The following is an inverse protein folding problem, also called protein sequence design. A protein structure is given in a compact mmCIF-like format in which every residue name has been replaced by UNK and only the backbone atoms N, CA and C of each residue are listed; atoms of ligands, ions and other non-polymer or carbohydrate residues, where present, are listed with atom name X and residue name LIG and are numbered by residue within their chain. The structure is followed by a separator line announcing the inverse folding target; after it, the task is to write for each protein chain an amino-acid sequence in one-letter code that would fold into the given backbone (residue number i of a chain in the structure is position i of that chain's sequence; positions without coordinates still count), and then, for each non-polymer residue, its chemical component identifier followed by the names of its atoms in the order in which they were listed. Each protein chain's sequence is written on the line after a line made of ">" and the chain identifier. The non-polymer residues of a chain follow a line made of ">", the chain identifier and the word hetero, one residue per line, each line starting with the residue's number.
data_IF_831422516622
#
_entry.id   IF_831422516622
#
_cell.length_a   1.000
_cell.length_b   1.000
_cell.length_c   1.000
_cell.angle_alpha   90.00
_cell.angle_beta   90.00
_cell.angle_gamma   90.00
#
_symmetry.space_group_name_H-M   'P 1'
#
loop_
_entity.id
_entity.type
_entity.pdbx_description
1 polymer ?
#
# COMPACT_ATOMS: atom_id res chain seq x y z
N UNK A 1 73.33 -62.62 17.93
CA UNK A 1 72.73 -63.80 17.23
C UNK A 1 70.99 -63.39 17.41
N UNK A 2 70.18 -63.00 16.59
CA UNK A 2 69.12 -62.86 16.44
C UNK A 2 68.46 -62.84 15.10
N UNK A 3 67.74 -64.23 15.55
CA UNK A 3 67.04 -65.07 14.04
C UNK A 3 66.30 -63.64 13.01
N UNK A 4 65.89 -64.14 11.99
CA UNK A 4 64.94 -63.16 11.15
C UNK A 4 64.17 -62.22 11.08
N UNK A 5 64.45 -61.51 10.09
CA UNK A 5 64.07 -60.55 9.32
C UNK A 5 64.00 -61.41 7.58
N UNK A 6 63.37 -62.42 6.87
CA UNK A 6 63.24 -63.12 5.78
C UNK A 6 61.57 -62.88 5.65
N UNK A 7 60.98 -62.72 6.26
CA UNK A 7 59.25 -62.24 5.85
C UNK A 7 58.76 -61.01 5.13
N UNK A 8 59.90 -60.14 4.90
CA UNK A 8 59.08 -58.80 4.14
C UNK A 8 59.13 -59.38 2.89
N UNK A 9 57.84 -58.85 2.16
CA UNK A 9 57.37 -58.66 0.58
C UNK A 9 58.19 -58.03 0.18
N UNK A 10 59.27 -58.45 -0.88
CA UNK A 10 60.12 -57.47 -1.78
C UNK A 10 59.19 -56.38 -2.72
N UNK A 11 59.14 -55.14 -2.87
CA UNK A 11 58.39 -54.52 -3.93
C UNK A 11 57.42 -53.59 -3.33
N UNK A 12 57.68 -52.88 -1.87
CA UNK A 12 56.41 -52.36 -1.52
C UNK A 12 57.76 -50.15 -1.54
N UNK A 13 57.38 -49.74 -2.41
CA UNK A 13 58.28 -48.51 -2.07
C UNK A 13 57.51 -47.74 -1.34
N UNK A 14 58.33 -47.25 -0.37
CA UNK A 14 57.36 -46.28 0.80
C UNK A 14 57.46 -44.95 -0.10
N UNK A 15 55.96 -44.67 -0.25
CA UNK A 15 55.73 -43.44 -0.43
C UNK A 15 55.71 -42.52 0.04
N UNK A 16 56.44 -41.58 0.47
CA UNK A 16 56.95 -40.15 0.99
C UNK A 16 55.37 -39.44 1.46
N UNK A 17 54.32 -39.90 2.26
CA UNK A 17 53.43 -38.94 2.85
C UNK A 17 54.25 -37.47 3.13
N UNK A 18 53.59 -36.70 2.43
CA UNK A 18 53.87 -35.29 2.66
C UNK A 18 52.76 -35.11 3.56
N UNK A 19 53.42 -34.11 4.57
CA UNK A 19 52.85 -33.22 5.81
C UNK A 19 51.28 -32.49 5.26
N UNK A 20 50.00 -33.10 5.83
CA UNK A 20 49.13 -32.34 5.28
C UNK A 20 48.99 -31.54 6.22
N UNK A 21 49.29 -30.07 6.14
CA UNK A 21 49.40 -29.28 6.67
C UNK A 21 47.69 -29.17 7.11
N UNK A 22 46.67 -29.33 8.23
CA UNK A 22 45.65 -28.89 8.43
C UNK A 22 45.33 -27.69 9.16
N UNK A 23 44.95 -27.00 8.51
CA UNK A 23 44.62 -25.34 8.68
C UNK A 23 43.50 -25.23 9.24
N UNK A 24 43.14 -25.49 10.59
CA UNK A 24 41.53 -25.87 11.44
C UNK A 24 41.09 -24.69 10.45
N UNK A 25 39.59 -24.97 10.26
CA UNK A 25 38.42 -24.52 9.22
C UNK A 25 38.16 -23.27 9.56
N UNK A 26 38.33 -22.81 11.55
CA UNK A 26 37.63 -21.58 11.89
C UNK A 26 39.00 -20.39 11.11
N UNK A 27 40.47 -20.57 11.09
CA UNK A 27 41.12 -19.60 10.75
C UNK A 27 41.35 -19.61 8.84
N UNK A 28 40.58 -20.16 8.31
CA UNK A 28 40.30 -20.18 7.04
C UNK A 28 39.13 -19.56 6.92
N UNK A 29 37.85 -19.46 7.82
CA UNK A 29 36.94 -18.43 7.57
C UNK A 29 37.66 -16.75 7.94
N UNK A 30 38.18 -17.23 9.02
CA UNK A 30 38.48 -15.85 9.66
C UNK A 30 39.73 -15.14 8.16
N UNK A 31 40.24 -15.86 7.71
CA UNK A 31 41.36 -15.33 6.93
C UNK A 31 40.55 -14.74 5.70
N UNK A 32 39.19 -15.50 4.98
CA UNK A 32 38.35 -15.02 3.51
C UNK A 32 37.97 -13.80 4.08
N UNK A 33 36.92 -13.81 5.93
CA UNK A 33 36.19 -12.42 5.99
C UNK A 33 37.91 -11.25 6.17
N UNK A 34 38.35 -11.79 6.76
CA UNK A 34 39.81 -10.27 6.42
C UNK A 34 40.12 -9.87 5.01
N UNK A 35 40.52 -10.93 4.22
CA UNK A 35 40.13 -10.51 2.90
C UNK A 35 38.97 -9.79 2.47
N UNK A 36 38.06 -10.36 2.80
CA UNK A 36 36.76 -9.71 1.80
C UNK A 36 36.77 -8.40 2.61
N UNK A 37 36.72 -8.23 3.81
CA UNK A 37 36.69 -6.51 4.32
C UNK A 37 38.00 -5.92 3.89
N UNK A 38 39.09 -6.33 4.08
CA UNK A 38 40.29 -5.70 3.46
C UNK A 38 40.05 -5.32 1.06
N UNK A 39 39.26 -5.86 0.74
CA UNK A 39 38.54 -5.63 -0.87
C UNK A 39 37.59 -4.63 -0.71
N UNK A 40 37.01 -4.28 0.28
CA UNK A 40 35.65 -3.54 0.46
C UNK A 40 36.23 -2.31 0.84
N UNK A 41 37.03 -2.21 1.92
CA UNK A 41 38.00 -0.78 2.64
C UNK A 41 38.85 -0.24 1.28
N UNK A 42 39.30 -0.89 0.18
CA UNK A 42 40.02 -0.48 -1.02
C UNK A 42 39.18 -0.31 -1.91
N UNK A 43 38.43 -0.83 -2.03
CA UNK A 43 36.96 -0.42 -2.81
C UNK A 43 36.67 0.95 -2.76
N UNK A 44 36.13 1.02 -1.53
CA UNK A 44 35.56 2.51 -0.83
C UNK A 44 36.86 2.77 -0.88
N UNK A 45 38.12 3.38 -0.70
CA UNK A 45 39.11 3.89 -0.67
C UNK A 45 39.97 4.92 -2.15
N UNK A 46 39.40 4.33 -3.10
CA UNK A 46 39.75 3.86 -4.58
C UNK A 46 38.36 4.76 -5.53
N UNK A 47 37.46 4.60 -4.72
CA UNK A 47 36.04 4.96 -5.68
C UNK A 47 35.96 6.52 -4.93
N UNK A 48 35.78 7.64 -5.73
CA UNK A 48 35.67 8.98 -5.85
C UNK A 48 34.23 9.12 -4.66
N UNK A 49 33.58 8.13 -5.13
CA UNK A 49 32.03 8.58 -4.17
C UNK A 49 31.12 6.78 -3.99
N UNK A 50 31.31 5.95 -2.87
CA UNK A 50 30.93 5.29 -2.64
C UNK A 50 29.61 5.09 -2.79
N UNK A 51 28.79 5.99 -2.70
CA UNK A 51 26.93 6.20 -2.00
C UNK A 51 26.70 7.30 -3.72
N UNK A 52 27.49 7.36 -4.77
CA UNK A 52 27.40 7.97 -6.23
C UNK A 52 25.60 7.20 -6.52
N UNK A 53 24.78 7.96 -6.10
CA UNK A 53 23.97 7.19 -7.14
C UNK A 53 22.77 8.29 -6.61
N UNK A 54 22.53 9.07 -5.43
CA UNK A 54 20.98 9.91 -5.02
C UNK A 54 21.41 10.83 -6.47
N UNK A 55 20.29 11.34 -7.05
CA UNK A 55 19.51 12.20 -7.95
C UNK A 55 19.84 13.50 -7.74
N UNK A 56 20.57 14.08 -7.50
CA UNK A 56 21.27 15.54 -7.44
C UNK A 56 20.45 16.54 -8.28
N UNK A 57 18.80 17.48 -7.79
CA UNK A 57 18.49 18.07 -8.97
C UNK A 57 19.10 19.59 -8.22
N UNK A 58 19.96 20.15 -9.13
CA UNK A 58 20.80 21.90 -8.79
C UNK A 58 19.46 22.36 -9.14
N UNK A 59 18.94 22.88 -8.69
CA UNK A 59 18.15 24.20 -8.64
C UNK A 59 18.77 25.45 -8.17
N UNK A 60 18.79 26.00 -9.87
CA UNK A 60 19.72 27.63 -9.68
C UNK A 60 19.04 28.73 -9.36
N UNK A 61 19.39 28.67 -7.91
CA UNK A 61 18.36 29.99 -7.02
C UNK A 61 19.33 31.79 -7.67
N UNK A 62 19.20 31.93 -8.70
CA UNK A 62 18.83 33.34 -8.78
C UNK A 62 17.66 34.32 -7.82
N UNK A 63 18.68 34.39 -6.92
CA UNK A 63 17.66 35.45 -5.84
C UNK A 63 18.02 37.36 -6.61
N UNK A 64 17.02 37.76 -6.88
CA UNK A 64 17.10 39.38 -7.46
C UNK A 64 17.59 39.96 -6.23
N UNK A 65 18.36 40.45 -6.40
CA UNK A 65 19.23 41.47 -5.34
C UNK A 65 18.36 42.36 -4.97
N UNK A 66 17.81 42.37 -3.87
CA UNK A 66 16.82 43.32 -3.00
C UNK A 66 17.74 44.41 -2.60
N UNK A 67 16.71 45.68 -3.53
CA UNK A 67 17.38 46.97 -3.31
C UNK A 67 17.07 47.76 -2.07
N UNK A 68 18.64 48.20 -1.56
CA UNK A 68 18.55 48.28 0.13
C UNK A 68 17.52 49.73 -0.19
N UNK A 69 16.26 49.83 0.72
CA UNK A 69 15.46 50.79 1.32
C UNK A 69 16.37 51.14 2.95
N UNK A 70 16.52 52.23 2.91
CA UNK A 70 16.91 53.11 4.09
C UNK A 70 16.24 52.91 5.17
N UNK A 71 16.14 52.48 6.63
CA UNK A 71 14.68 52.65 7.70
C UNK A 71 14.86 54.26 7.74
N UNK A 72 13.37 54.38 7.92
CA UNK A 72 12.62 55.84 8.01
C UNK A 72 12.58 55.58 9.66
N UNK A 73 12.90 56.22 10.42
CA UNK A 73 12.71 56.69 11.84
C UNK A 73 11.27 56.72 12.76
N UNK A 74 10.66 56.03 13.53
CA UNK A 74 9.44 56.72 13.68
C UNK A 74 9.96 57.73 14.74
N UNK A 75 9.22 59.20 14.97
CA UNK A 75 8.94 59.32 16.23
C UNK A 75 7.47 60.18 16.12
N UNK A 76 6.75 60.65 17.48
CA UNK A 76 5.34 61.03 17.30
C UNK A 76 5.06 62.05 17.20
N UNK A 77 4.01 62.68 16.67
CA UNK A 77 3.73 64.28 17.48
C UNK A 77 2.10 64.28 17.50
N UNK A 78 1.98 65.10 18.38
CA UNK A 78 0.86 65.19 19.34
C UNK A 78 0.18 66.18 18.62
N UNK A 79 -1.49 66.49 18.86
CA UNK A 79 -2.63 67.14 18.18
C UNK A 79 -2.35 68.53 18.34
N UNK A 80 -2.99 69.25 17.74
CA UNK A 80 -4.24 70.00 18.28
C UNK A 80 -4.45 71.48 16.97
N UNK A 81 -6.01 71.40 17.13
CA UNK A 81 -6.54 72.82 16.68
C UNK A 81 -7.06 73.69 15.32
N UNK A 82 -8.46 73.19 15.76
CA UNK A 82 -8.90 73.09 13.77
C UNK A 82 -9.40 75.45 14.21
N UNK A 83 -10.16 75.60 13.35
CA UNK A 83 -10.95 75.84 11.77
C UNK A 83 -10.83 76.74 11.09
N UNK A 84 -10.90 76.86 9.79
CA UNK A 84 -10.90 77.94 9.20
C UNK A 84 -11.59 77.80 7.67
N UNK A 85 -13.14 78.74 7.84
CA UNK A 85 -13.57 78.53 6.51
C UNK A 85 -12.61 79.47 5.80
N UNK A 86 -12.83 79.35 4.19
CA UNK A 86 -13.27 80.28 3.22
C UNK A 86 -13.71 80.03 2.36
N UNK A 87 -14.92 80.42 1.52
CA UNK A 87 -15.74 80.77 0.29
C UNK A 87 -14.81 80.62 -0.96
N UNK A 88 -15.14 80.22 -2.05
CA UNK A 88 -15.79 80.51 -3.41
C UNK A 88 -14.50 80.78 -4.23
N UNK A 89 -15.10 81.08 -5.97
CA UNK A 89 -15.82 80.56 -6.46
C UNK A 89 -15.46 79.66 -7.37
N UNK A 90 -16.91 79.15 -8.32
CA UNK A 90 -16.69 78.60 -9.53
C UNK A 90 -16.52 79.47 -10.92
N UNK A 91 -15.92 79.15 -11.68
CA UNK A 91 -16.97 79.20 -12.98
C UNK A 91 -16.43 78.22 -14.00
N UNK A 92 -17.09 78.00 -14.69
CA UNK A 92 -17.14 77.47 -16.43
C UNK A 92 -16.90 75.88 -16.89
N UNK A 93 -18.24 75.66 -17.68
CA UNK A 93 -17.88 74.40 -18.59
C UNK A 93 -17.31 73.97 -19.50
N UNK A 94 -16.96 73.25 -19.96
CA UNK A 94 -16.39 72.47 -21.32
C UNK A 94 -16.02 71.58 -21.45
N UNK A 95 -15.93 70.82 -22.57
CA UNK A 95 -17.04 69.79 -23.32
C UNK A 95 -16.89 68.11 -23.08
N UNK A 96 -18.06 67.45 -23.11
CA UNK A 96 -18.11 65.95 -23.66
C UNK A 96 -16.99 65.58 -23.91
N UNK A 97 -16.18 64.43 -23.81
CA UNK A 97 -15.43 63.64 -24.51
C UNK A 97 -16.17 62.65 -24.72
N UNK A 98 -15.90 62.22 -26.11
CA UNK A 98 -16.40 61.32 -26.93
C UNK A 98 -16.34 59.77 -25.63
N UNK A 99 -17.69 58.95 -26.34
CA UNK A 99 -17.97 57.65 -26.43
C UNK A 99 -16.82 57.20 -26.81
N UNK A 100 -15.45 56.32 -25.58
CA UNK A 100 -15.50 55.21 -26.56
C UNK A 100 -15.89 53.74 -26.44
N UNK A 101 -16.25 53.21 -27.37
CA UNK A 101 -16.85 51.83 -27.54
C UNK A 101 -16.62 50.73 -26.81
N UNK A 102 -17.19 50.54 -25.33
CA UNK A 102 -17.55 49.74 -24.50
C UNK A 102 -16.50 48.34 -25.22
N UNK A 103 -15.57 47.83 -24.37
CA UNK A 103 -15.31 46.64 -25.30
C UNK A 103 -16.19 45.29 -25.04
N UNK A 104 -16.19 44.29 -26.30
CA UNK A 104 -17.28 43.40 -26.36
C UNK A 104 -16.46 42.05 -25.38
N UNK A 105 -17.50 41.85 -24.61
CA UNK A 105 -17.34 40.87 -23.38
C UNK A 105 -16.82 39.62 -24.00
N UNK A 106 -15.63 39.18 -23.91
CA UNK A 106 -15.26 38.26 -24.61
C UNK A 106 -15.92 36.40 -24.33
N UNK A 107 -16.50 36.04 -25.10
CA UNK A 107 -17.08 35.15 -24.87
C UNK A 107 -16.55 34.11 -23.99
N UNK A 108 -16.77 33.28 -22.41
CA UNK A 108 -16.20 32.51 -21.62
C UNK A 108 -15.74 31.50 -22.50
N UNK A 109 -14.50 30.54 -22.65
CA UNK A 109 -14.55 29.56 -23.34
C UNK A 109 -14.82 28.56 -22.75
N UNK A 110 -15.56 27.32 -23.36
CA UNK A 110 -16.07 26.04 -23.21
C UNK A 110 -15.50 25.79 -21.49
N UNK A 111 -16.16 25.15 -20.70
CA UNK A 111 -15.64 24.43 -19.58
C UNK A 111 -14.55 23.06 -20.04
N UNK A 112 -13.22 23.36 -19.40
CA UNK A 112 -12.07 22.52 -19.53
C UNK A 112 -11.19 22.42 -21.13
N UNK A 113 -11.10 24.20 -21.05
CA UNK A 113 -9.58 24.26 -21.32
C UNK A 113 -9.00 25.61 -21.02
N UNK A 114 -7.71 26.08 -20.98
CA UNK A 114 -7.11 26.99 -20.69
C UNK A 114 -5.83 27.48 -21.98
N UNK A 115 -6.54 28.69 -22.10
CA UNK A 115 -5.95 29.46 -23.24
C UNK A 115 -4.52 30.04 -22.53
N UNK A 116 -3.45 29.72 -22.90
CA UNK A 116 -1.72 30.24 -22.29
C UNK A 116 -1.41 31.09 -23.78
N UNK A 117 -1.20 32.40 -23.39
CA UNK A 117 -0.04 33.31 -24.23
C UNK A 117 0.86 32.65 -24.20
N UNK A 118 1.92 32.43 -25.50
CA UNK A 118 3.06 32.46 -25.66
C UNK A 118 3.53 33.13 -26.47
N UNK A 119 4.17 33.84 -25.70
CA UNK A 119 5.33 35.05 -26.18
C UNK A 119 6.68 34.78 -25.95
N UNK A 120 7.22 34.77 -28.09
CA UNK A 120 8.29 34.49 -28.58
C UNK A 120 9.57 35.68 -27.89
N UNK A 121 10.19 35.27 -26.99
CA UNK A 121 11.20 36.25 -26.63
C UNK A 121 11.99 36.60 -27.56
N UNK A 122 12.34 36.58 -28.65
CA UNK A 122 13.19 36.81 -29.64
C UNK A 122 12.64 37.75 -30.83
N UNK A 123 10.97 37.54 -30.76
CA UNK A 123 10.48 38.51 -31.82
C UNK A 123 9.22 39.05 -31.25
N UNK A 124 8.88 39.20 -29.86
CA UNK A 124 7.64 39.40 -29.37
C UNK A 124 6.31 39.13 -29.76
N UNK A 125 6.18 37.89 -30.61
CA UNK A 125 5.22 37.82 -31.38
C UNK A 125 4.32 36.65 -30.29
N UNK A 126 3.03 37.03 -30.07
CA UNK A 126 1.97 36.71 -29.08
C UNK A 126 1.54 35.52 -29.80
N UNK A 127 1.03 34.15 -29.40
CA UNK A 127 0.75 33.50 -29.65
C UNK A 127 -0.28 33.12 -28.86
N UNK A 128 -1.55 32.64 -29.18
CA UNK A 128 -2.64 31.95 -28.39
C UNK A 128 -2.69 30.54 -28.62
N UNK A 129 -2.76 29.85 -27.36
CA UNK A 129 -2.95 28.30 -27.73
C UNK A 129 -3.67 27.69 -26.64
N UNK A 130 -4.55 27.57 -26.98
CA UNK A 130 -6.03 26.63 -26.18
C UNK A 130 -5.41 25.07 -26.25
N UNK A 131 -5.33 24.73 -24.93
CA UNK A 131 -4.65 23.26 -23.97
C UNK A 131 -5.74 23.26 -23.33
N UNK A 132 -6.25 21.91 -23.94
CA UNK A 132 -7.39 21.32 -23.07
C UNK A 132 -6.42 20.84 -21.79
N UNK A 133 -7.17 21.59 -20.57
CA UNK A 133 -6.75 20.93 -19.21
C UNK A 133 -7.20 19.80 -18.99
N UNK A 134 -6.71 18.92 -18.31
CA UNK A 134 -7.30 17.87 -17.54
C UNK A 134 -8.35 17.97 -16.84
N UNK A 135 -8.99 17.49 -16.32
CA UNK A 135 -9.64 18.25 -15.12
C UNK A 135 -9.12 18.09 -13.83
N UNK A 136 -8.59 19.18 -12.76
CA UNK A 136 -7.68 19.11 -11.94
C UNK A 136 -8.46 17.90 -10.78
N UNK A 137 -6.99 16.72 -10.76
CA UNK A 137 -6.78 15.70 -9.96
C UNK A 137 -7.23 16.44 -8.54
N UNK A 138 -8.12 16.81 -8.23
CA UNK A 138 -8.55 17.19 -6.99
C UNK A 138 -10.31 17.58 -6.38
N UNK A 139 -10.38 17.17 -7.29
CA UNK A 139 -12.03 17.13 -6.84
C UNK A 139 -12.00 15.86 -6.16
N UNK A 140 -13.11 16.19 -4.86
CA UNK A 140 -12.92 14.90 -4.14
C UNK A 140 -14.15 13.86 -4.69
N UNK A 141 -13.54 12.89 -4.99
CA UNK A 141 -14.25 11.69 -5.56
C UNK A 141 -15.48 11.77 -5.24
N UNK A 142 -16.52 12.18 -6.08
CA UNK A 142 -17.95 11.65 -6.04
C UNK A 142 -18.07 10.87 -5.37
N UNK A 143 -18.85 10.48 -3.85
CA UNK A 143 -18.96 9.23 -2.89
C UNK A 143 -19.52 7.99 -4.08
N UNK A 144 -18.61 7.27 -3.79
CA UNK A 144 -18.83 5.88 -4.85
C UNK A 144 -19.85 5.80 -4.79
N UNK A 145 -20.88 5.53 -5.94
CA UNK A 145 -22.29 5.11 -6.22
C UNK A 145 -22.80 3.87 -5.32
N UNK A 146 -23.27 4.00 -4.51
CA UNK A 146 -23.69 2.31 -3.40
C UNK A 146 -24.24 1.98 -4.78
N UNK A 147 -24.30 0.94 -5.05
CA UNK A 147 -25.36 -0.02 -5.55
C UNK A 147 -26.79 -0.04 -4.64
N UNK A 148 -27.97 -0.07 -5.22
CA UNK A 148 -28.83 0.00 -4.40
C UNK A 148 -29.18 -0.98 -3.62
N UNK A 149 -28.65 -2.10 -4.14
CA UNK A 149 -28.81 -3.26 -3.68
C UNK A 149 -28.02 -3.41 -2.17
N UNK A 150 -26.56 -2.67 -1.75
CA UNK A 150 -25.72 -2.51 -0.71
C UNK A 150 -26.11 -1.89 0.05
N UNK A 151 -27.14 -0.88 -0.02
CA UNK A 151 -27.49 0.36 0.83
C UNK A 151 -27.38 -0.18 2.16
N UNK A 152 -28.39 -1.40 2.75
CA UNK A 152 -28.67 -1.63 3.68
C UNK A 152 -27.64 -1.73 4.81
N UNK A 153 -26.16 -1.97 3.95
CA UNK A 153 -25.03 -2.18 4.79
C UNK A 153 -24.51 -1.22 4.94
N UNK A 154 -24.76 0.03 4.78
CA UNK A 154 -24.01 1.30 4.76
C UNK A 154 -24.44 2.40 5.55
N UNK A 155 -23.72 3.13 6.50
CA UNK A 155 -23.93 4.11 7.74
C UNK A 155 -23.11 5.55 7.11
N UNK A 156 -23.80 6.77 6.99
CA UNK A 156 -23.40 7.60 6.80
C UNK A 156 -22.64 8.18 7.30
N UNK A 157 -21.11 8.57 8.05
CA UNK A 157 -20.41 8.95 8.73
C UNK A 157 -19.86 10.69 8.26
N UNK A 158 -19.47 11.46 8.54
CA UNK A 158 -18.53 12.43 8.42
C UNK A 158 -17.36 12.42 7.52
N UNK A 159 -16.73 11.27 7.87
CA UNK A 159 -15.96 10.68 6.89
C UNK A 159 -16.55 9.74 5.37
N UNK A 160 -17.86 9.80 5.29
CA UNK A 160 -18.57 9.41 4.32
C UNK A 160 -19.14 8.09 4.53
N UNK A 161 -19.72 7.22 3.58
CA UNK A 161 -20.27 6.28 3.93
C UNK A 161 -19.45 5.07 4.46
N UNK A 162 -19.58 4.31 4.99
CA UNK A 162 -18.86 2.79 5.96
C UNK A 162 -19.76 2.06 6.17
N UNK A 163 -19.33 1.03 6.11
CA UNK A 163 -20.27 -0.38 6.50
C UNK A 163 -21.17 -0.38 7.98
N UNK A 164 -22.12 -1.30 7.93
CA UNK A 164 -22.93 -1.19 9.18
C UNK A 164 -23.36 -2.58 9.14
N UNK A 165 -23.55 -3.21 9.78
CA UNK A 165 -24.73 -4.57 10.01
C UNK A 165 -26.12 -4.05 9.54
N UNK A 166 -26.64 -4.74 8.74
CA UNK A 166 -28.21 -3.85 8.29
C UNK A 166 -29.09 -4.54 9.67
N UNK A 167 -30.40 -4.05 9.72
CA UNK A 167 -31.32 -4.27 10.58
C UNK A 167 -31.70 -5.49 10.92
N UNK A 168 -31.65 -6.34 9.90
CA UNK A 168 -31.97 -7.76 9.35
C UNK A 168 -30.76 -8.38 10.56
N UNK A 169 -29.64 -8.01 10.87
CA UNK A 169 -28.62 -8.95 11.53
C UNK A 169 -27.72 -9.17 10.09
N UNK A 170 -27.84 -9.40 8.87
CA UNK A 170 -27.04 -9.56 8.22
C UNK A 170 -25.62 -8.42 8.36
N UNK A 171 -24.34 -9.38 8.91
CA UNK A 171 -23.23 -8.99 8.27
C UNK A 171 -22.81 -8.44 6.81
N UNK A 172 -22.14 -7.44 6.44
CA UNK A 172 -21.49 -6.77 5.02
C UNK A 172 -20.61 -8.41 4.85
N UNK A 173 -19.97 -9.25 5.71
CA UNK A 173 -18.82 -10.15 5.62
C UNK A 173 -19.45 -11.20 5.00
N UNK A 174 -21.07 -11.73 5.86
CA UNK A 174 -21.34 -12.90 5.12
C UNK A 174 -22.36 -12.20 3.46
N UNK A 175 -23.25 -10.92 3.04
CA UNK A 175 -23.59 -10.55 2.19
C UNK A 175 -23.01 -10.75 0.96
N UNK A 176 -22.00 -9.90 1.13
CA UNK A 176 -20.66 -9.87 0.05
C UNK A 176 -19.67 -11.43 -0.28
N UNK A 177 -19.91 -12.38 0.71
CA UNK A 177 -19.72 -13.89 0.67
C UNK A 177 -19.86 -14.18 -0.76
N UNK A 178 -18.30 -14.81 -1.63
CA UNK A 178 -19.31 -15.88 -2.45
C UNK A 178 -19.06 -17.31 -2.35
N UNK A 179 -19.56 -17.88 -2.65
CA UNK A 179 -20.09 -19.38 -2.31
C UNK A 179 -18.93 -20.06 -2.75
N UNK A 180 -18.85 -21.37 -1.96
CA UNK A 180 -17.44 -22.42 -1.82
C UNK A 180 -17.82 -23.13 -2.50
N UNK A 181 -17.37 -23.96 -4.19
CA UNK A 181 -17.66 -24.77 -4.83
C UNK A 181 -16.67 -25.81 -4.09
N UNK A 182 -18.05 -27.14 -3.79
CA UNK A 182 -17.18 -28.18 -3.11
C UNK A 182 -16.91 -29.10 -4.15
N UNK A 183 -15.67 -29.62 -4.09
CA UNK A 183 -15.04 -30.91 -4.83
C UNK A 183 -15.50 -32.12 -4.81
N UNK A 184 -16.32 -32.42 -5.85
CA UNK A 184 -17.81 -33.37 -6.01
C UNK A 184 -16.16 -34.60 -5.64
N UNK A 185 -16.86 -35.09 -4.88
CA UNK A 185 -16.45 -36.66 -3.81
C UNK A 185 -15.02 -36.09 -2.75
N UNK A 186 -14.86 -35.28 -2.75
CA UNK A 186 -13.92 -35.03 -1.92
C UNK A 186 -14.43 -33.99 -0.53
N UNK A 187 -15.42 -33.90 -0.25
CA UNK A 187 -15.73 -32.95 0.64
C UNK A 187 -14.39 -32.65 2.16
N UNK A 188 -13.15 -33.04 1.88
CA UNK A 188 -12.22 -32.53 3.34
C UNK A 188 -11.17 -32.29 2.08
N UNK A 189 -11.05 -32.12 0.94
CA UNK A 189 -9.82 -31.61 0.03
C UNK A 189 -9.14 -30.42 1.10
N UNK A 190 -7.93 -30.46 0.82
CA UNK A 190 -7.44 -29.42 1.60
C UNK A 190 -7.77 -27.23 0.91
N UNK A 191 -7.76 -26.94 1.80
CA UNK A 191 -8.40 -25.57 1.30
C UNK A 191 -6.93 -24.28 1.15
N UNK A 192 -7.62 -23.62 0.60
CA UNK A 192 -6.37 -22.62 0.20
C UNK A 192 -7.06 -21.17 -0.37
N UNK A 193 -7.11 -20.24 0.77
CA UNK A 193 -7.14 -19.13 0.09
C UNK A 193 -6.29 -17.85 -0.40
N UNK A 194 -6.53 -17.36 -1.12
CA UNK A 194 -5.16 -16.96 -1.92
C UNK A 194 -5.61 -15.39 -1.82
N UNK A 195 -5.16 -14.22 -1.40
CA UNK A 195 -5.35 -12.92 -1.62
C UNK A 195 -4.07 -12.59 -2.42
N UNK A 196 -4.71 -11.16 -3.34
CA UNK A 196 -3.90 -10.60 -4.16
C UNK A 196 -4.35 -9.11 -3.75
N UNK A 197 -3.03 -8.42 -2.89
CA UNK A 197 -2.95 -7.26 -2.58
C UNK A 197 -2.40 -5.85 -3.50
N UNK A 198 -2.10 -4.75 -3.20
CA UNK A 198 -2.06 -3.65 -4.00
C UNK A 198 -3.06 -3.24 -5.19
N UNK A 199 -3.81 -3.61 -5.36
CA UNK A 199 -4.92 -3.62 -6.29
C UNK A 199 -5.65 -2.17 -5.85
N UNK A 200 -5.83 -1.16 -7.45
CA UNK A 200 -6.16 -0.10 -7.50
C UNK A 200 -5.11 0.45 -7.72
N UNK A 201 -3.59 0.58 -7.47
CA UNK A 201 -2.64 1.28 -7.76
C UNK A 201 -2.37 1.20 -9.31
N UNK A 202 -2.68 0.58 -10.16
CA UNK A 202 -2.57 0.33 -11.55
C UNK A 202 -3.68 0.10 -12.00
N UNK A 203 -4.79 0.63 -12.74
CA UNK A 203 -5.81 0.24 -13.47
C UNK A 203 -5.66 -1.39 -14.54
N UNK A 204 -4.51 -0.73 -14.92
CA UNK A 204 -3.95 -2.33 -15.86
C UNK A 204 -3.92 -3.35 -15.53
N UNK A 205 -2.71 -2.97 -14.33
CA UNK A 205 -2.78 -4.04 -13.70
C UNK A 205 -3.84 -5.05 -12.53
N UNK A 206 -4.39 -4.08 -11.88
CA UNK A 206 -6.10 -4.54 -11.56
C UNK A 206 -6.82 -5.18 -12.95
N UNK A 207 -6.74 -4.50 -13.81
CA UNK A 207 -7.97 -5.12 -15.24
C UNK A 207 -7.38 -6.69 -14.94
N UNK A 208 -5.82 -6.80 -15.78
CA UNK A 208 -4.93 -8.25 -15.95
C UNK A 208 -5.31 -9.35 -14.69
N UNK A 209 -5.23 -8.93 -13.41
CA UNK A 209 -5.82 -9.62 -12.28
C UNK A 209 -7.36 -9.99 -12.59
N UNK A 210 -8.13 -9.28 -12.51
CA UNK A 210 -9.89 -9.40 -12.53
C UNK A 210 -9.80 -10.31 -14.11
N UNK A 211 -9.07 -10.61 -15.36
CA UNK A 211 -9.39 -11.29 -16.09
C UNK A 211 -8.78 -12.41 -16.24
N UNK A 212 -7.73 -13.14 -14.90
CA UNK A 212 -6.89 -13.81 -15.76
C UNK A 212 -6.59 -15.07 -14.34
N UNK A 213 -7.43 -14.06 -13.37
CA UNK A 213 -7.35 -14.94 -11.75
C UNK A 213 -9.00 -15.44 -11.90
N UNK A 214 -8.86 -16.23 -11.17
CA UNK A 214 -9.87 -17.15 -10.88
C UNK A 214 -10.76 -16.72 -9.69
N UNK A 215 -12.16 -16.83 -9.74
CA UNK A 215 -13.07 -15.84 -8.83
C UNK A 215 -13.08 -16.41 -7.27
N UNK A 216 -12.38 -17.86 -7.01
CA UNK A 216 -12.08 -17.84 -5.68
C UNK A 216 -11.03 -16.94 -4.94
N UNK A 217 -10.23 -16.25 -5.60
CA UNK A 217 -9.12 -15.62 -5.42
C UNK A 217 -9.85 -13.97 -4.72
N UNK A 218 -9.25 -14.24 -3.76
CA UNK A 218 -9.71 -13.02 -3.17
C UNK A 218 -8.96 -11.40 -3.38
N UNK A 219 -9.39 -10.67 -3.52
CA UNK A 219 -8.66 -9.20 -4.19
C UNK A 219 -8.27 -8.14 -3.08
N UNK A 220 -7.93 -7.56 -2.72
CA UNK A 220 -7.06 -6.61 -2.00
C UNK A 220 -7.29 -4.73 -2.08
N UNK A 221 -8.07 -3.78 -2.25
CA UNK A 221 -7.67 -2.63 -3.19
C UNK A 221 -7.30 -2.15 -1.67
N UNK A 222 -6.36 -1.60 -2.36
CA UNK A 222 -5.89 0.09 -1.62
C UNK A 222 -6.82 1.35 -1.64
N UNK A 223 -7.16 2.09 -0.41
CA UNK A 223 -7.86 3.19 -0.75
C UNK A 223 -7.26 3.91 -1.65
N UNK A 224 -6.42 4.21 -2.08
CA UNK A 224 -5.74 5.11 -2.97
C UNK A 224 -5.85 4.98 -4.22
N UNK A 225 -6.82 5.62 -4.92
CA UNK A 225 -6.62 5.69 -6.37
C UNK A 225 -7.68 4.35 -7.06
N UNK A 226 -8.31 3.42 -5.91
CA UNK A 226 -8.96 2.76 -6.31
C UNK A 226 -10.46 2.99 -7.05
N UNK A 227 -10.66 3.08 -8.39
CA UNK A 227 -11.78 2.57 -9.17
C UNK A 227 -12.64 2.28 -8.57
N UNK A 228 -13.99 2.82 -8.18
CA UNK A 228 -15.48 1.67 -7.56
C UNK A 228 -15.94 1.04 -8.99
N UNK A 229 -15.41 0.74 -10.11
CA UNK A 229 -15.93 0.33 -11.26
C UNK A 229 -14.93 -0.96 -11.32
N UNK A 230 -13.62 -0.81 -11.14
CA UNK A 230 -12.79 -1.63 -10.81
C UNK A 230 -13.40 -2.69 -9.81
N UNK A 231 -13.80 -2.32 -8.79
CA UNK A 231 -13.91 -2.94 -7.86
C UNK A 231 -15.57 -3.90 -8.28
N UNK A 232 -16.65 -3.21 -8.66
CA UNK A 232 -17.44 -3.49 -9.08
C UNK A 232 -17.40 -4.73 -9.85
N UNK A 233 -16.39 -4.64 -10.93
CA UNK A 233 -16.24 -5.56 -11.77
C UNK A 233 -15.45 -7.08 -11.14
N UNK A 234 -14.37 -6.82 -10.16
CA UNK A 234 -13.98 -8.01 -9.23
C UNK A 234 -14.92 -8.59 -8.50
N UNK A 235 -15.94 -8.35 -8.16
CA UNK A 235 -17.12 -8.41 -7.58
C UNK A 235 -17.90 -9.26 -8.64
N UNK A 236 -18.20 -8.73 -9.60
CA UNK A 236 -19.21 -9.46 -10.58
C UNK A 236 -18.29 -11.03 -11.39
N UNK A 237 -17.09 -10.61 -10.96
CA UNK A 237 -16.14 -12.18 -11.85
C UNK A 237 -16.30 -13.06 -10.60
N UNK A 238 -16.73 -13.08 -9.40
CA UNK A 238 -16.98 -13.46 -8.42
C UNK A 238 -15.69 -13.41 -7.18
N UNK A 239 -14.93 -12.57 -7.34
CA UNK A 239 -14.17 -12.39 -6.45
C UNK A 239 -14.19 -11.59 -4.90
N UNK A 240 -14.20 -12.25 -3.91
CA UNK A 240 -14.48 -11.05 -2.76
C UNK A 240 -13.00 -10.17 -2.77
N UNK A 241 -13.95 -9.22 -2.14
CA UNK A 241 -13.03 -7.62 -1.75
C UNK A 241 -12.87 -7.37 -0.19
N UNK A 242 -11.55 -7.63 -0.27
CA UNK A 242 -11.06 -6.21 0.89
C UNK A 242 -10.38 -5.59 0.74
N UNK A 243 -10.69 -4.43 1.84
CA UNK A 243 -9.95 -3.17 1.89
C UNK A 243 -8.85 -3.27 2.32
N UNK A 244 -7.80 -2.81 1.90
CA UNK A 244 -5.99 -2.67 2.78
C UNK A 244 -6.24 -1.18 3.60
N UNK A 245 -6.19 -1.42 4.85
CA UNK A 245 -5.63 -0.17 5.68
C UNK A 245 -4.07 0.01 5.82
N UNK A 246 -4.10 0.83 5.59
CA UNK A 246 -2.47 1.41 5.75
C UNK A 246 -2.03 2.10 7.05
N UNK A 247 -1.38 0.98 8.17
CA UNK A 247 -0.80 1.10 9.76
C UNK A 247 0.59 1.48 9.38
N UNK A 248 1.49 1.75 10.55
CA UNK A 248 2.28 2.08 11.11
C UNK A 248 3.83 1.19 10.87
N UNK A 249 4.25 1.05 9.93
CA UNK A 249 5.40 0.11 9.65
C UNK A 249 6.76 0.84 11.18
N UNK A 250 7.48 -0.07 11.46
CA UNK A 250 8.26 0.22 12.08
C UNK A 250 9.78 1.62 11.87
N UNK A 251 9.85 1.53 10.46
CA UNK A 251 10.40 2.47 9.50
C UNK A 251 9.56 3.71 9.19
N UNK A 252 8.76 4.39 9.75
CA UNK A 252 7.63 5.21 9.54
C UNK A 252 8.42 6.07 10.35
N UNK A 253 8.73 7.73 9.63
CA UNK A 253 7.92 7.90 8.61
C UNK A 253 9.02 7.81 7.20
N UNK A 254 9.87 7.03 7.55
CA UNK A 254 10.67 6.65 6.22
C UNK A 254 9.95 6.05 5.23
N UNK A 255 9.30 4.94 5.61
CA UNK A 255 8.26 4.19 5.10
C UNK A 255 6.39 4.62 5.25
N UNK A 256 6.31 5.48 4.39
CA UNK A 256 5.29 5.86 4.69
C UNK A 256 3.92 5.03 4.26
N UNK A 257 2.77 4.08 4.35
CA UNK A 257 1.79 3.74 3.46
C UNK A 257 1.12 4.61 3.06
N UNK A 258 0.93 5.79 2.92
CA UNK A 258 0.23 7.10 2.55
C UNK A 258 -0.31 7.55 3.64
N UNK A 259 -1.31 8.86 3.04
CA UNK A 259 -2.09 9.63 3.84
C UNK A 259 -3.40 8.66 4.65
N UNK A 260 -3.41 9.47 5.62
CA UNK A 260 -4.70 8.20 6.89
C UNK A 260 -4.34 7.09 7.37
N UNK A 261 -2.82 6.95 7.34
CA UNK A 261 -2.12 5.89 7.62
C UNK A 261 -2.29 5.48 9.42
N UNK A 262 -2.94 4.17 10.17
CA UNK A 262 -2.79 4.53 11.69
C UNK A 262 -1.95 4.51 12.36
N UNK A 263 -1.77 5.29 12.98
CA UNK A 263 -0.24 5.59 13.96
C UNK A 263 -0.62 5.39 15.47
N UNK A 264 0.22 4.67 15.95
CA UNK A 264 0.45 4.61 17.57
C UNK A 264 0.23 5.37 17.78
N UNK A 265 0.90 6.99 17.81
CA UNK A 265 1.26 8.02 18.40
C UNK A 265 0.01 9.12 18.13
N UNK A 266 -1.16 8.13 17.76
CA UNK A 266 -2.30 8.98 17.65
C UNK A 266 -3.53 8.46 18.45
N UNK A 267 -3.77 9.16 19.14
CA UNK A 267 -5.63 9.42 19.81
C UNK A 267 -6.38 8.09 19.66
N UNK A 268 -6.96 6.98 20.23
CA UNK A 268 -7.89 6.08 19.48
C UNK A 268 -9.03 6.80 18.31
N UNK A 269 -9.74 8.13 19.14
CA UNK A 269 -10.81 8.51 18.25
C UNK A 269 -9.95 9.19 16.93
N UNK A 270 -8.70 9.54 16.97
CA UNK A 270 -8.15 9.70 15.39
C UNK A 270 -7.70 8.99 14.61
N UNK A 271 -7.29 7.41 15.40
CA UNK A 271 -7.42 6.65 14.60
C UNK A 271 -8.74 6.45 13.75
N UNK A 272 -9.28 6.03 14.87
CA UNK A 272 -10.97 5.81 14.24
C UNK A 272 -11.50 6.28 13.08
N UNK A 273 -11.01 7.89 13.00
CA UNK A 273 -11.82 8.44 11.45
C UNK A 273 -10.78 8.36 10.63
N UNK A 274 -9.71 8.61 10.60
CA UNK A 274 -8.54 7.96 9.40
C UNK A 274 -9.78 6.26 8.99
N UNK A 275 -9.74 5.40 10.04
CA UNK A 275 -10.07 4.16 9.31
C UNK A 275 -11.39 4.62 8.98
N UNK A 276 -12.23 5.18 9.14
CA UNK A 276 -13.20 5.29 8.87
C UNK A 276 -13.82 6.08 7.31
N UNK A 277 -12.63 6.97 7.05
CA UNK A 277 -11.88 7.75 6.07
C UNK A 277 -11.72 6.60 5.23
N UNK A 278 -10.37 5.26 5.50
CA UNK A 278 -10.19 4.43 4.70
C UNK A 278 -11.51 3.82 4.39
N UNK A 279 -12.20 3.37 5.06
CA UNK A 279 -13.78 2.70 4.86
C UNK A 279 -14.37 3.23 4.11
N UNK A 280 -14.50 4.41 3.63
CA UNK A 280 -15.86 5.42 2.95
C UNK A 280 -15.09 5.23 1.23
N UNK A 281 -13.87 4.82 1.11
CA UNK A 281 -12.88 4.79 -0.14
C UNK A 281 -14.68 3.65 -1.51
N UNK A 282 -14.28 3.34 -0.79
CA UNK A 282 -15.59 2.11 -1.64
C UNK A 282 -16.17 1.46 -0.84
N UNK A 283 -17.25 0.60 -1.70
CA UNK A 283 -18.37 -0.20 -0.75
C UNK A 283 -18.03 -1.70 -1.33
N UNK A 284 -18.80 -2.83 -0.86
CA UNK A 284 -19.22 -4.18 -1.02
C UNK A 284 -17.66 -5.09 -0.89
N UNK A 285 -17.07 -4.29 0.46
CA UNK A 285 -15.91 -5.74 0.69
C UNK A 285 -16.52 -6.42 1.99
N UNK A 286 -15.60 -7.53 2.37
CA UNK A 286 -16.21 -8.53 2.43
C UNK A 286 -15.42 -8.21 4.03
N UNK A 287 -14.38 -7.56 4.21
CA UNK A 287 -13.09 -7.28 4.99
C UNK A 287 -12.28 -6.62 4.90
N UNK A 288 -11.45 -6.32 6.03
CA UNK A 288 -10.00 -5.45 6.15
C UNK A 288 -9.10 -6.24 5.92
N UNK A 289 -7.72 -5.72 5.71
CA UNK A 289 -6.55 -6.40 5.64
C UNK A 289 -5.86 -4.98 5.52
N UNK A 290 -4.53 -5.29 6.64
CA UNK A 290 -3.39 -4.90 7.19
C UNK A 290 -3.11 -4.31 5.37
N UNK A 291 -2.31 -2.91 6.04
CA UNK A 291 -1.46 -2.93 4.48
C UNK A 291 -0.13 -2.31 6.02
N UNK A 292 1.25 -3.16 5.68
CA UNK A 292 2.60 -2.67 6.33
C UNK A 292 2.32 -3.22 7.95
N UNK A 293 1.72 -2.39 8.65
CA UNK A 293 1.55 -1.85 9.87
C UNK A 293 2.32 -2.56 10.93
N UNK A 294 3.57 -3.12 10.94
CA UNK A 294 4.63 -3.99 12.03
C UNK A 294 4.63 -2.94 13.34
N UNK A 295 4.44 -2.11 13.23
CA UNK A 295 4.67 -1.47 14.37
C UNK A 295 2.85 -1.19 15.30
N UNK A 296 2.66 -1.02 14.05
CA UNK A 296 1.14 -0.49 14.58
C UNK A 296 0.28 -2.17 15.10
N UNK A 297 0.50 -3.14 14.53
CA UNK A 297 -0.21 -4.46 14.37
C UNK A 297 0.48 -5.13 16.10
N UNK A 298 1.50 -4.73 15.92
CA UNK A 298 2.42 -4.88 17.43
C UNK A 298 1.59 -4.34 18.78
N UNK A 299 0.86 -3.13 18.79
CA UNK A 299 0.64 -2.14 19.56
C UNK A 299 -0.82 -2.88 20.61
N UNK A 300 -1.17 -3.08 20.91
CA UNK A 300 -2.49 -3.74 21.67
C UNK A 300 -3.57 -2.39 22.06
N UNK A 301 -3.09 -1.51 22.75
CA UNK A 301 -3.47 -0.75 22.82
C UNK A 301 -3.79 0.62 21.90
N UNK A 302 -3.12 0.21 20.75
CA UNK A 302 -3.48 1.08 19.37
C UNK A 302 -4.61 0.81 18.52
N UNK A 303 -4.22 -0.93 18.45
CA UNK A 303 -4.91 -1.59 17.52
C UNK A 303 -6.33 -2.38 17.99
N UNK A 304 -6.30 -2.40 19.86
CA UNK A 304 -8.00 -3.16 19.61
C UNK A 304 -8.60 -2.22 19.49
N UNK A 305 -9.06 -0.61 19.67
CA UNK A 305 -10.17 -0.26 19.25
C UNK A 305 -10.59 -0.07 18.23
N UNK A 306 -9.39 -0.37 16.71
CA UNK A 306 -9.49 -0.07 15.46
C UNK A 306 -10.56 -1.93 14.82
N UNK A 307 -9.54 -2.82 15.70
CA UNK A 307 -10.34 -4.18 15.54
C UNK A 307 -11.62 -4.40 15.98
N UNK A 308 -12.30 -3.72 17.46
CA UNK A 308 -13.19 -3.87 17.88
C UNK A 308 -14.48 -2.94 16.50
N UNK A 309 -13.89 -1.88 16.19
CA UNK A 309 -14.86 -1.08 15.39
C UNK A 309 -15.17 -2.12 14.02
N UNK A 310 -14.22 -2.75 13.42
CA UNK A 310 -14.51 -3.88 12.65
C UNK A 310 -15.23 -4.83 12.90
N UNK A 311 -15.46 -5.48 13.83
CA UNK A 311 -16.25 -5.68 14.53
C UNK A 311 -17.58 -5.29 14.72
N UNK A 312 -17.79 -4.40 14.93
CA UNK A 312 -18.67 -4.34 15.07
C UNK A 312 -19.59 -3.38 13.60
N UNK A 313 -19.13 -3.99 12.97
CA UNK A 313 -19.58 -3.40 11.59
C UNK A 313 -19.71 -4.74 10.79
N UNK A 314 -19.78 -5.66 11.19
CA UNK A 314 -19.89 -6.74 10.89
C UNK A 314 -19.00 -7.11 9.73
N UNK A 315 -17.35 -6.95 9.91
CA UNK A 315 -16.05 -7.29 8.63
C UNK A 315 -15.16 -8.50 8.98
N UNK A 316 -14.78 -9.15 8.42
CA UNK A 316 -13.75 -10.14 9.06
C UNK A 316 -12.63 -9.36 8.92
N UNK A 317 -11.64 -9.69 9.94
CA UNK A 317 -9.72 -8.92 9.41
C UNK A 317 -9.35 -10.40 9.27
N UNK A 318 -8.51 -9.92 8.41
CA UNK A 318 -7.17 -10.80 7.64
C UNK A 318 -5.97 -9.70 8.55
N UNK A 319 -4.68 -11.09 9.36
CA UNK A 319 -3.61 -10.24 9.19
C UNK A 319 -2.45 -10.82 7.88
N UNK A 320 -1.27 -10.18 7.16
CA UNK A 320 -0.73 -10.17 6.24
C UNK A 320 0.46 -11.28 6.67
N UNK A 321 0.58 -11.25 7.83
CA UNK A 321 1.85 -12.19 7.90
C UNK A 321 3.00 -11.74 8.05
N UNK A 322 3.10 -10.31 7.86
CA UNK A 322 4.39 -9.98 7.73
C UNK A 322 4.67 -9.80 9.31
N UNK A 323 4.25 -9.57 9.55
CA UNK A 323 4.72 -9.29 11.67
C UNK A 323 4.56 -10.53 12.48
N UNK A 324 5.25 -11.16 12.68
CA UNK A 324 4.88 -12.35 13.55
C UNK A 324 5.07 -11.92 14.72
N UNK A 325 5.22 -10.68 15.14
CA UNK A 325 4.60 -9.87 16.71
C UNK A 325 2.91 -9.10 16.60
N UNK A 326 2.01 -9.43 15.67
CA UNK A 326 1.06 -8.68 15.70
C UNK A 326 0.08 -9.59 17.14
N UNK A 327 -0.66 -8.66 17.40
CA UNK A 327 -1.42 -9.34 18.37
C UNK A 327 -3.07 -9.09 17.68
N UNK A 328 -2.89 -9.02 16.77
CA UNK A 328 -4.43 -9.23 15.91
C UNK A 328 -4.91 -10.76 15.89
N UNK A 329 -4.72 -11.63 16.59
CA UNK A 329 -5.74 -13.16 16.55
C UNK A 329 -5.92 -12.88 17.72
N UNK A 330 -5.08 -12.55 18.77
CA UNK A 330 -5.73 -12.94 20.39
C UNK A 330 -6.15 -11.76 20.62
N UNK A 331 -6.47 -10.59 19.85
CA UNK A 331 -7.80 -9.60 19.93
C UNK A 331 -8.93 -9.86 19.13
N UNK A 332 -8.68 -10.49 17.85
CA UNK A 332 -10.07 -11.06 17.05
C UNK A 332 -10.74 -12.50 17.92
N UNK A 333 -9.94 -13.25 18.59
CA UNK A 333 -10.61 -14.34 19.66
C UNK A 333 -11.37 -13.68 20.82
N UNK A 334 -10.93 -12.19 21.40
CA UNK A 334 -11.72 -12.01 22.74
C UNK A 334 -12.61 -11.47 22.10
N UNK A 335 -12.61 -10.55 20.70
CA UNK A 335 -14.07 -9.66 20.39
C UNK A 335 -14.78 -10.57 19.43
N UNK A 336 -14.81 -11.71 19.03
CA UNK A 336 -15.39 -12.46 18.99
C UNK A 336 -15.59 -12.38 17.00
N UNK A 337 -14.35 -11.66 16.70
CA UNK A 337 -14.19 -11.02 15.20
C UNK A 337 -13.98 -12.18 14.45
N UNK A 338 -14.35 -12.41 13.07
CA UNK A 338 -13.46 -13.82 11.94
C UNK A 338 -12.46 -13.13 11.72
N UNK A 339 -11.57 -14.19 11.80
CA UNK A 339 -10.00 -14.00 11.63
C UNK A 339 -9.81 -14.64 11.06
N UNK A 340 -8.45 -14.02 10.34
CA UNK A 340 -7.30 -15.68 8.96
C UNK A 340 -6.27 -14.87 9.17
N UNK A 341 -5.35 -15.57 9.30
CA UNK A 341 -3.54 -15.14 8.99
C UNK A 341 -3.30 -15.48 7.80
N UNK A 342 -2.46 -14.59 6.84
CA UNK A 342 -1.48 -15.07 6.12
C UNK A 342 -0.06 -15.69 6.73
N UNK A 343 -0.19 -16.95 6.39
CA UNK A 343 0.79 -18.13 6.57
C UNK A 343 1.91 -18.32 5.75
N UNK A 344 1.69 -17.34 4.20
CA UNK A 344 2.82 -17.43 3.32
C UNK A 344 2.45 -16.16 2.76
N UNK A 345 3.41 -15.47 2.33
CA UNK A 345 3.99 -14.67 1.22
C UNK A 345 4.70 -15.26 0.42
N UNK A 346 3.56 -15.33 -0.76
CA UNK A 346 4.06 -15.77 -2.07
C UNK A 346 5.19 -15.57 -2.81
N UNK A 347 5.38 -14.03 -2.80
CA UNK A 347 6.04 -13.03 -3.98
C UNK A 347 6.63 -12.36 -2.56
N UNK A 348 7.79 -12.95 -1.71
CA UNK A 348 8.33 -12.33 -0.77
C UNK A 348 9.75 -12.02 -1.43
N UNK A 349 10.25 -13.10 -2.48
CA UNK A 349 11.13 -12.53 -3.48
C UNK A 349 10.11 -12.88 -4.90
N UNK A 350 10.40 -12.04 -5.41
CA UNK A 350 9.14 -11.94 -6.68
C UNK A 350 10.21 -12.48 -7.97
N UNK A 351 10.54 -13.61 -7.79
CA UNK A 351 11.13 -14.42 -9.49
C UNK A 351 10.28 -15.80 -9.34
N UNK A 352 10.15 -16.27 -10.25
CA UNK A 352 8.81 -17.49 -10.95
C UNK A 352 9.36 -18.68 -10.05
N UNK A 353 10.92 -18.93 -9.43
CA UNK A 353 11.11 -20.06 -8.62
C UNK A 353 10.94 -20.11 -7.51
N UNK A 354 10.79 -18.48 -6.80
CA UNK A 354 10.65 -18.32 -5.23
C UNK A 354 8.94 -18.21 -5.61
N UNK A 355 8.40 -17.60 -6.37
CA UNK A 355 6.82 -17.76 -6.42
C UNK A 355 6.21 -19.17 -6.55
N UNK A 356 6.67 -19.97 -7.76
CA UNK A 356 6.35 -21.18 -7.53
C UNK A 356 6.60 -22.31 -6.26
N UNK A 357 7.42 -21.97 -5.62
CA UNK A 357 8.00 -22.59 -4.04
C UNK A 357 7.05 -21.96 -2.88
N UNK A 358 6.76 -20.59 -3.19
CA UNK A 358 5.96 -20.55 -2.06
C UNK A 358 4.53 -21.32 -2.21
N UNK A 359 4.17 -21.19 -3.44
CA UNK A 359 2.78 -21.83 -4.30
C UNK A 359 3.04 -23.11 -3.53
N UNK A 360 3.74 -24.05 -3.39
CA UNK A 360 4.06 -25.29 -2.81
C UNK A 360 3.99 -25.51 -1.44
N UNK A 361 5.16 -24.47 -0.80
CA UNK A 361 4.52 -24.43 1.09
C UNK A 361 2.88 -24.09 0.92
N UNK A 362 2.14 -23.13 0.73
CA UNK A 362 1.08 -22.84 0.67
C UNK A 362 0.12 -24.57 0.55
N UNK A 363 0.35 -25.30 -0.16
CA UNK A 363 -0.62 -26.35 -0.25
C UNK A 363 -0.08 -27.76 0.05
N UNK A 364 1.43 -27.68 1.19
CA UNK A 364 2.00 -28.55 2.15
C UNK A 364 1.27 -28.00 3.30
N UNK A 365 1.20 -26.35 3.40
CA UNK A 365 0.19 -25.97 4.99
C UNK A 365 -0.83 -26.41 4.66
N UNK A 366 -1.71 -26.42 3.54
CA UNK A 366 -3.12 -26.76 3.47
C UNK A 366 -3.29 -28.12 3.85
N UNK A 367 -2.36 -29.12 3.07
CA UNK A 367 -2.51 -30.48 3.75
C UNK A 367 -2.33 -31.28 5.07
N UNK A 368 -1.71 -30.34 5.70
CA UNK A 368 -1.20 -30.23 7.08
C UNK A 368 -2.40 -30.02 7.90
N UNK A 369 -3.06 -28.57 7.53
CA UNK A 369 -3.85 -28.16 8.81
C UNK A 369 -5.21 -28.03 7.68
N UNK A 370 -5.62 -28.69 7.02
CA UNK A 370 -6.61 -28.59 5.92
C UNK A 370 -7.11 -27.51 5.61
N UNK A 371 -6.46 -26.38 5.97
CA UNK A 371 -6.77 -24.90 5.30
C UNK A 371 -5.29 -24.41 5.20
N UNK A 372 -4.79 -23.86 4.19
CA UNK A 372 -3.80 -22.53 4.50
C UNK A 372 -4.30 -21.22 3.62
N UNK A 373 -3.76 -19.96 4.05
CA UNK A 373 -4.05 -18.60 3.42
C UNK A 373 -3.02 -18.29 3.25
N UNK A 374 -2.59 -17.52 1.87
CA UNK A 374 -1.32 -17.27 0.86
C UNK A 374 -1.77 -15.95 1.04
N UNK A 375 -0.64 -14.87 0.93
CA UNK A 375 -1.30 -13.44 0.22
C UNK A 375 0.07 -13.03 -1.03
N UNK A 376 -0.14 -12.50 -2.25
CA UNK A 376 0.27 -12.08 -2.95
C UNK A 376 0.74 -10.58 -3.48
N UNK A 377 1.13 -9.64 -4.42
CA UNK A 377 1.31 -8.41 -4.76
C UNK A 377 1.15 -8.58 -6.09
N UNK A 378 0.02 -7.49 -6.04
CA UNK A 378 -0.85 -7.11 -7.89
C UNK A 378 0.81 -7.16 -8.79
N UNK A 379 1.35 -8.23 -8.47
CA UNK A 379 3.02 -8.11 -9.78
C UNK A 379 2.51 -8.86 -10.96
N UNK A 380 2.69 -8.41 -12.35
CA UNK A 380 2.73 -9.21 -13.45
C UNK A 380 3.48 -10.47 -13.63
N UNK A 381 4.38 -11.00 -12.92
CA UNK A 381 5.03 -12.00 -12.40
C UNK A 381 3.88 -13.01 -11.79
N UNK A 382 3.46 -12.56 -10.55
CA UNK A 382 2.92 -13.29 -9.42
C UNK A 382 1.14 -13.41 -9.90
N UNK A 383 0.46 -12.65 -10.94
CA UNK A 383 -0.17 -13.10 -11.60
C UNK A 383 -0.49 -14.02 -12.29
N UNK A 384 1.03 -13.89 -13.01
CA UNK A 384 1.02 -15.25 -14.23
C UNK A 384 1.19 -16.82 -13.76
N UNK A 385 1.87 -16.89 -12.72
CA UNK A 385 2.53 -17.59 -11.56
C UNK A 385 1.22 -18.37 -11.11
N UNK A 386 0.52 -17.24 -9.93
CA UNK A 386 -0.72 -17.85 -9.38
C UNK A 386 -1.72 -18.54 -10.58
N UNK A 387 -2.33 -17.80 -11.29
CA UNK A 387 -3.41 -17.99 -12.65
C UNK A 387 -2.85 -19.49 -13.34
N UNK A 388 -1.61 -20.22 -13.58
CA UNK A 388 -1.00 -21.04 -13.68
C UNK A 388 -1.64 -22.76 -13.09
N UNK A 389 -1.17 -21.73 -11.80
CA UNK A 389 -0.88 -22.55 -10.72
C UNK A 389 -2.26 -23.06 -10.36
N UNK A 390 -3.21 -21.79 -9.79
CA UNK A 390 -5.15 -22.39 -9.41
C UNK A 390 -5.13 -22.77 -11.08
N UNK A 391 -5.40 -23.47 -12.06
CA UNK A 391 -6.03 -23.72 -12.97
C UNK A 391 -5.20 -25.29 -13.08
N UNK A 392 -4.92 -25.51 -12.01
CA UNK A 392 -4.31 -26.93 -12.33
C UNK A 392 -4.06 -27.43 -10.37
N UNK A 393 -4.89 -26.16 -9.42
CA UNK A 393 -4.85 -26.90 -7.88
C UNK A 393 -6.04 -28.15 -7.95
N UNK A 394 -7.04 -28.03 -8.67
CA UNK A 394 -7.91 -28.90 -8.49
C UNK A 394 -7.36 -30.12 -8.69
N UNK A 395 -7.00 -30.85 -9.64
CA UNK A 395 -6.08 -31.77 -10.48
C UNK A 395 -4.94 -32.58 -9.19
N UNK A 396 -4.52 -31.21 -8.51
CA UNK A 396 -3.55 -31.92 -7.56
C UNK A 396 -4.17 -32.36 -6.44
N UNK A 397 -5.64 -31.66 -6.49
CA UNK A 397 -6.46 -32.28 -4.94
C UNK A 397 -6.32 -31.25 -3.88
N UNK A 398 -5.94 -29.71 -4.44
CA UNK A 398 -6.83 -28.59 -3.47
C UNK A 398 -7.80 -27.92 -3.93
N UNK A 399 -8.19 -27.16 -2.72
CA UNK A 399 -9.12 -26.40 -3.50
C UNK A 399 -9.43 -24.88 -3.12
N UNK A 400 -9.43 -23.84 -4.25
CA UNK A 400 -9.47 -22.78 -4.10
C UNK A 400 -10.59 -22.46 -3.32
N UNK A 401 -10.56 -21.50 -1.88
CA UNK A 401 -11.67 -21.13 -1.54
C UNK A 401 -11.67 -19.18 -1.14
N UNK A 402 -12.90 -18.84 -1.14
CA UNK A 402 -12.62 -17.07 -1.09
C UNK A 402 -12.37 -16.95 0.66
N UNK A 403 -11.74 -15.96 1.25
CA UNK A 403 -11.32 -15.16 2.38
C UNK A 403 -12.41 -16.26 3.39
N UNK A 404 -13.61 -15.62 3.06
CA UNK A 404 -14.64 -15.67 4.56
C UNK A 404 -14.35 -17.06 4.58
N UNK A 405 -14.20 -18.30 3.38
CA UNK A 405 -14.60 -19.30 3.71
C UNK A 405 -13.90 -19.86 4.79
N UNK A 406 -12.55 -19.31 5.37
CA UNK A 406 -11.49 -19.84 6.06
C UNK A 406 -11.22 -19.05 7.40
N UNK A 407 -11.71 -17.80 7.30
CA UNK A 407 -11.81 -16.61 8.48
C UNK A 407 -13.25 -17.23 9.24
N UNK A 408 -12.24 -17.90 10.65
CA UNK A 408 -13.10 -18.31 11.64
C UNK A 408 -13.36 -17.39 12.37
N UNK A 409 -14.64 -17.01 13.40
CA UNK A 409 -14.44 -16.90 14.94
C UNK A 409 -13.89 -18.04 15.59
N UNK A 410 -12.59 -17.12 16.57
CA UNK A 410 -11.84 -17.91 17.44
C UNK A 410 -12.77 -18.67 18.79
N UNK A 411 -13.87 -19.69 18.63
CA UNK A 411 -14.40 -19.89 19.97
C UNK A 411 -12.66 -20.10 20.87
N UNK A 412 -13.27 -19.14 22.09
CA UNK A 412 -12.59 -19.94 22.90
C UNK A 412 -12.67 -20.89 23.25
N UNK A 413 -11.07 -21.25 23.21
CA UNK A 413 -10.86 -22.68 23.75
C UNK A 413 -10.43 -22.69 24.83
N UNK A 414 -11.37 -22.34 26.03
CA UNK A 414 -11.36 -22.12 27.03
C UNK A 414 -10.38 -23.86 27.21
N UNK A 415 -9.12 -23.80 27.80
CA UNK A 415 -8.74 -24.74 27.99
C UNK A 415 -8.78 -25.57 29.00
N UNK A 416 -9.46 -26.33 29.01
CA UNK A 416 -9.25 -27.37 30.28
C UNK A 416 -8.11 -27.96 30.55
N UNK A 417 -7.02 -27.42 31.04
CA UNK A 417 -6.08 -28.14 31.94
C UNK A 417 -5.86 -28.05 32.87
#
# INVERSE_FOLDING_TARGET
>A
MTTDDLSAPLGQRRSRRRPAIRVPVPYVIAGALALFVGIFVLWAAIGDDPLGGEPMAVAPTHLPAAASAKPATHQPAEASGGPGRYDGPAPAASPNPVQKPAPAKAAEPPNGTQTVNIINGMTGARQEVTIPVPAPAGSAAAPALIAPADAKFVEMTTQGPVPKIAADGVRPADAFAQPVKALAGKPDAPRIALIVGGLGVSTKTTSDAIARLPGPVTFAFVPYGSDAALVARARAEGHEILLQVPMEPFSYPDNDPGPQTLLTSLAPQQNLDRLHWVMSRFQGYVGIIDMMGARFTASEQSFAPVLQDIANRGLIFVDDGANPRSVAGRIAGADNLPFAKAEVIVDSVPTATEIDRALGRLETAAREHHFAVGIASALPASIDHIAKWAKAAESRGVILVPITAVARKQDSVISHQ
#
